data_IF_315431888015
#
_entry.id   IF_315431888015
#
_cell.length_a   1.000
_cell.length_b   1.000
_cell.length_c   1.000
_cell.angle_alpha   90.00
_cell.angle_beta   90.00
_cell.angle_gamma   90.00
#
_symmetry.space_group_name_H-M   'P 1'
#
loop_
_entity.id
_entity.type
_entity.pdbx_description
1 polymer ?
#
# COMPACT_ATOMS: atom_id res chain seq x y z
N UNK A 1 -20.09 -35.77 -24.67
CA UNK A 1 -19.01 -36.59 -23.50
C UNK A 1 -18.60 -36.17 -22.79
N UNK A 2 -19.20 -36.35 -21.58
CA UNK A 2 -18.40 -35.74 -20.44
C UNK A 2 -17.23 -36.34 -19.92
N UNK A 3 -16.16 -35.55 -19.78
CA UNK A 3 -14.35 -36.03 -19.99
C UNK A 3 -14.63 -36.37 -18.30
N UNK A 4 -14.13 -37.99 -18.07
CA UNK A 4 -13.69 -38.33 -16.53
C UNK A 4 -12.49 -37.35 -15.76
N UNK A 5 -11.98 -36.84 -16.10
CA UNK A 5 -11.40 -35.39 -15.44
C UNK A 5 -11.81 -34.60 -14.85
N UNK A 6 -13.78 -34.35 -15.20
CA UNK A 6 -13.78 -33.50 -14.60
C UNK A 6 -14.40 -33.49 -13.79
N UNK A 7 -15.63 -34.76 -13.44
CA UNK A 7 -15.89 -35.28 -12.32
C UNK A 7 -14.78 -35.43 -11.10
N UNK A 8 -13.30 -35.76 -10.96
CA UNK A 8 -12.56 -35.86 -10.46
C UNK A 8 -12.38 -34.27 -9.31
N UNK A 9 -12.34 -33.56 -10.54
CA UNK A 9 -11.72 -32.11 -9.90
C UNK A 9 -13.19 -31.10 -9.44
N UNK A 10 -14.32 -31.55 -9.23
CA UNK A 10 -15.65 -31.52 -8.76
C UNK A 10 -15.38 -31.91 -7.18
N UNK A 11 -15.05 -33.52 -7.40
CA UNK A 11 -15.44 -33.75 -6.04
C UNK A 11 -14.16 -33.06 -4.60
N UNK A 12 -13.07 -32.98 -5.37
CA UNK A 12 -11.88 -32.74 -4.79
C UNK A 12 -12.19 -30.78 -4.15
N UNK A 13 -12.88 -30.06 -5.04
CA UNK A 13 -12.78 -28.70 -4.75
C UNK A 13 -14.36 -28.95 -3.77
N UNK A 14 -15.05 -29.62 -3.93
CA UNK A 14 -15.90 -29.61 -3.04
C UNK A 14 -15.49 -30.30 -1.43
N UNK A 15 -14.67 -31.39 -1.40
CA UNK A 15 -13.85 -31.12 -0.59
C UNK A 15 -13.01 -30.66 0.94
N UNK A 16 -11.94 -29.65 -0.36
CA UNK A 16 -11.71 -28.85 0.08
C UNK A 16 -12.73 -27.60 0.43
N UNK A 17 -14.07 -27.01 0.06
CA UNK A 17 -14.30 -26.30 0.73
C UNK A 17 -15.04 -26.39 2.17
N UNK A 18 -15.75 -28.17 2.35
CA UNK A 18 -16.26 -28.98 3.23
C UNK A 18 -15.38 -28.44 4.19
N UNK A 19 -13.93 -29.02 4.26
CA UNK A 19 -12.90 -29.20 5.11
C UNK A 19 -12.68 -27.89 5.69
N UNK A 20 -12.62 -26.65 4.87
CA UNK A 20 -12.80 -25.46 5.41
C UNK A 20 -13.68 -24.58 5.88
N UNK A 21 -15.20 -25.22 5.74
CA UNK A 21 -15.97 -24.86 6.56
C UNK A 21 -15.69 -25.54 8.15
N UNK A 22 -15.44 -26.70 7.91
CA UNK A 22 -15.43 -27.25 9.53
C UNK A 22 -14.47 -26.65 9.93
N UNK A 23 -13.28 -26.45 9.77
CA UNK A 23 -12.10 -26.44 10.72
C UNK A 23 -12.53 -24.46 10.63
N UNK A 24 -13.10 -24.35 10.14
CA UNK A 24 -13.11 -22.19 10.55
C UNK A 24 -14.08 -22.14 11.42
N UNK A 25 -15.10 -23.53 11.51
CA UNK A 25 -16.45 -23.42 12.74
C UNK A 25 -15.54 -23.50 14.05
N UNK A 26 -14.33 -24.22 14.38
CA UNK A 26 -13.23 -24.80 14.98
C UNK A 26 -12.98 -23.45 15.93
N UNK A 27 -13.20 -24.09 17.20
CA UNK A 27 -12.57 -22.18 18.37
C UNK A 27 -11.02 -22.58 18.59
N UNK A 28 -10.20 -23.03 17.20
CA UNK A 28 -8.78 -23.58 17.25
C UNK A 28 -8.13 -22.44 16.20
N UNK A 29 -7.84 -21.40 16.71
CA UNK A 29 -7.08 -20.65 16.05
C UNK A 29 -5.70 -21.10 14.51
N UNK A 30 -4.98 -22.13 15.15
CA UNK A 30 -3.61 -22.81 14.25
C UNK A 30 -4.49 -23.65 13.33
N UNK A 31 -6.42 -24.56 13.94
CA UNK A 31 -6.55 -25.05 12.94
C UNK A 31 -7.61 -24.10 11.77
N UNK A 32 -8.11 -23.18 12.09
CA UNK A 32 -8.55 -21.90 11.51
C UNK A 32 -7.29 -21.34 10.10
N UNK A 33 -6.21 -21.43 10.79
CA UNK A 33 -4.90 -20.79 10.07
C UNK A 33 -4.82 -21.74 9.18
N UNK A 34 -4.63 -23.00 9.20
CA UNK A 34 -4.07 -24.23 8.53
C UNK A 34 -4.94 -24.21 7.80
N UNK A 35 -6.55 -24.04 7.98
CA UNK A 35 -7.51 -24.11 6.96
C UNK A 35 -7.30 -23.02 5.91
N UNK A 36 -7.21 -22.04 6.14
CA UNK A 36 -7.59 -20.82 5.43
C UNK A 36 -6.24 -20.82 4.46
N UNK A 37 -4.81 -21.38 4.57
CA UNK A 37 -3.27 -21.57 3.97
C UNK A 37 -3.61 -23.02 3.18
N UNK A 38 -4.46 -23.68 3.43
CA UNK A 38 -4.89 -25.13 2.58
C UNK A 38 -5.88 -24.46 1.53
N UNK A 39 -6.81 -23.77 2.09
CA UNK A 39 -7.73 -23.08 0.67
C UNK A 39 -7.19 -21.87 -0.20
N UNK A 40 -6.08 -21.51 0.20
CA UNK A 40 -5.64 -20.39 -1.00
C UNK A 40 -4.28 -21.09 -1.28
N UNK A 41 -3.85 -21.76 -1.01
CA UNK A 41 -3.39 -22.99 -1.80
C UNK A 41 -3.55 -23.54 -2.87
N UNK A 42 -5.06 -24.12 -2.46
CA UNK A 42 -5.82 -25.09 -3.41
C UNK A 42 -6.41 -23.52 -4.74
N UNK A 43 -7.01 -22.94 -4.15
CA UNK A 43 -7.08 -21.97 -5.45
C UNK A 43 -6.57 -20.87 -6.00
N UNK A 44 -5.04 -20.70 -5.63
CA UNK A 44 -3.88 -19.80 -5.95
C UNK A 44 -3.57 -20.92 -7.21
N UNK A 45 -3.54 -22.24 -6.82
CA UNK A 45 -3.08 -23.53 -8.32
C UNK A 45 -4.78 -23.26 -9.20
N UNK A 46 -5.82 -22.86 -8.88
CA UNK A 46 -6.95 -23.46 -9.67
C UNK A 46 -7.85 -22.07 -9.48
N UNK A 47 -7.44 -21.05 -10.48
CA UNK A 47 -7.80 -19.62 -10.71
C UNK A 47 -9.61 -20.26 -11.08
N UNK A 48 -10.31 -20.15 -10.21
CA UNK A 48 -12.15 -19.88 -9.82
C UNK A 48 -12.28 -18.62 -9.21
N UNK A 49 -13.31 -17.42 -10.04
CA UNK A 49 -13.11 -16.29 -9.57
C UNK A 49 -14.65 -16.76 -8.69
N UNK A 50 -15.28 -17.78 -8.58
CA UNK A 50 -15.85 -18.40 -7.39
C UNK A 50 -15.56 -18.27 -5.91
N UNK A 51 -14.35 -18.31 -5.53
CA UNK A 51 -13.53 -18.94 -4.28
C UNK A 51 -13.22 -17.50 -3.49
N UNK A 52 -13.33 -16.60 -4.39
CA UNK A 52 -13.19 -15.44 -3.17
C UNK A 52 -14.34 -14.68 -2.04
N UNK A 53 -15.24 -14.88 -3.20
CA UNK A 53 -16.48 -14.71 -2.00
C UNK A 53 -16.91 -16.36 -1.37
N UNK A 54 -16.69 -16.75 -1.26
CA UNK A 54 -16.90 -18.41 -0.62
C UNK A 54 -15.50 -17.52 0.51
N UNK A 55 -14.41 -17.99 0.38
CA UNK A 55 -13.37 -17.46 1.71
C UNK A 55 -13.86 -16.49 2.81
N UNK A 56 -14.55 -15.03 1.81
CA UNK A 56 -14.81 -14.39 2.87
C UNK A 56 -16.21 -14.40 3.67
N UNK A 57 -17.11 -15.16 2.87
CA UNK A 57 -18.43 -15.57 3.22
C UNK A 57 -18.31 -16.19 4.96
N UNK A 58 -16.66 -17.15 4.45
CA UNK A 58 -16.77 -18.21 5.55
C UNK A 58 -15.54 -18.12 6.15
N UNK A 59 -14.79 -17.03 6.23
CA UNK A 59 -13.46 -16.45 6.75
C UNK A 59 -13.95 -16.78 8.66
N UNK A 60 -13.03 -17.44 8.86
CA UNK A 60 -13.19 -17.96 10.77
C UNK A 60 -13.04 -16.53 11.90
N UNK A 61 -13.85 -16.19 12.30
CA UNK A 61 -14.28 -14.75 13.04
C UNK A 61 -13.53 -14.92 14.14
N UNK A 62 -12.43 -15.87 15.14
CA UNK A 62 -11.49 -15.71 15.64
C UNK A 62 -10.29 -15.55 15.04
N UNK A 63 -10.17 -16.12 14.19
CA UNK A 63 -8.95 -15.48 13.68
C UNK A 63 -8.89 -13.92 12.87
N UNK A 64 -10.58 -13.84 12.13
CA UNK A 64 -10.37 -12.30 11.73
C UNK A 64 -10.05 -11.31 13.04
N UNK A 65 -10.76 -11.84 14.18
CA UNK A 65 -10.36 -10.74 15.94
C UNK A 65 -8.75 -10.95 16.13
N UNK A 66 -8.33 -11.90 15.74
CA UNK A 66 -7.05 -11.89 16.10
C UNK A 66 -5.76 -11.27 15.01
N UNK A 67 -6.31 -11.32 13.87
CA UNK A 67 -5.95 -10.25 12.98
C UNK A 67 -6.30 -8.68 13.52
N UNK A 68 -7.71 -8.05 13.52
CA UNK A 68 -7.68 -6.90 13.85
C UNK A 68 -6.80 -6.24 15.24
N UNK A 69 -6.98 -7.07 16.41
CA UNK A 69 -6.10 -6.71 17.62
C UNK A 69 -4.66 -6.87 17.11
N UNK A 70 -4.09 -7.61 16.48
CA UNK A 70 -3.17 -6.90 16.17
C UNK A 70 -2.32 -6.16 15.17
N UNK A 71 -3.71 -5.57 13.96
CA UNK A 71 -3.25 -4.71 13.72
C UNK A 71 -3.37 -2.78 14.46
N UNK A 72 -4.27 -3.44 15.26
CA UNK A 72 -4.71 -2.27 16.36
C UNK A 72 -3.54 -2.40 17.55
N UNK A 73 -1.89 -2.74 17.52
CA UNK A 73 -0.87 -2.69 18.01
C UNK A 73 -0.58 -3.82 18.62
N UNK A 74 -1.57 -4.91 19.36
CA UNK A 74 -1.44 -5.75 20.30
C UNK A 74 -0.16 -6.94 19.59
N UNK A 75 0.52 -6.64 20.00
CA UNK A 75 2.51 -7.33 19.98
C UNK A 75 2.30 -8.62 20.97
N UNK A 76 1.51 -8.45 22.00
CA UNK A 76 1.69 -9.71 22.27
C UNK A 76 0.65 -11.15 22.17
N UNK A 77 0.21 -11.44 21.03
CA UNK A 77 -0.60 -12.48 20.49
C UNK A 77 0.13 -13.47 20.23
N UNK A 78 -0.30 -14.71 20.78
CA UNK A 78 0.70 -16.11 19.96
C UNK A 78 0.30 -16.16 18.61
N UNK A 79 1.67 -17.30 18.38
CA UNK A 79 1.92 -17.05 16.75
C UNK A 79 1.97 -15.70 15.67
N UNK A 80 2.31 -14.78 16.86
CA UNK A 80 2.05 -13.27 15.95
C UNK A 80 3.04 -13.36 14.50
N UNK A 81 4.15 -13.75 14.01
CA UNK A 81 4.82 -13.96 13.21
C UNK A 81 4.27 -14.81 11.98
N UNK A 82 3.62 -15.69 12.21
CA UNK A 82 2.63 -17.00 12.05
C UNK A 82 1.26 -16.33 11.40
N UNK A 83 0.66 -15.42 12.00
CA UNK A 83 -0.64 -14.43 11.61
C UNK A 83 -0.50 -13.64 10.76
N UNK A 84 0.51 -12.83 11.24
CA UNK A 84 1.14 -12.00 10.17
C UNK A 84 1.41 -12.84 8.29
N UNK A 85 1.86 -13.75 8.64
CA UNK A 85 2.64 -14.06 7.18
C UNK A 85 1.32 -14.40 6.72
N UNK A 86 0.31 -15.25 7.03
CA UNK A 86 -1.25 -15.62 6.68
C UNK A 86 -1.94 -14.13 6.45
N UNK A 87 -1.44 -13.09 6.77
CA UNK A 87 -2.94 -11.56 6.76
C UNK A 87 -2.15 -11.20 5.99
N UNK A 88 -0.87 -11.35 5.24
CA UNK A 88 -0.45 -11.42 3.72
C UNK A 88 -0.57 -11.90 2.96
N UNK A 89 -0.23 -13.32 3.36
CA UNK A 89 -1.24 -13.96 2.06
C UNK A 89 -2.57 -13.90 1.87
N UNK A 90 -3.73 -13.77 2.57
CA UNK A 90 -4.75 -13.53 2.42
C UNK A 90 -4.80 -12.52 1.69
N UNK A 91 -4.24 -10.82 1.96
CA UNK A 91 -4.50 -9.75 1.30
C UNK A 91 -3.59 -10.11 -0.70
N UNK A 92 -2.65 -10.91 -0.27
CA UNK A 92 -2.43 -11.23 -1.83
C UNK A 92 -3.28 -12.28 -2.76
N UNK A 93 -4.16 -13.40 -1.70
CA UNK A 93 -4.85 -14.15 -2.31
C UNK A 93 -6.08 -12.77 -3.16
N UNK A 94 -6.83 -12.45 -1.94
CA UNK A 94 -7.87 -11.50 -2.16
C UNK A 94 -7.97 -10.39 -3.41
N UNK A 95 -6.57 -9.73 -3.67
CA UNK A 95 -6.65 -9.56 -4.59
C UNK A 95 -5.66 -9.62 -5.64
N UNK A 96 -5.54 -10.85 -6.43
CA UNK A 96 -4.78 -11.33 -7.30
C UNK A 96 -5.22 -11.22 -8.44
N UNK A 97 -6.69 -10.95 -8.16
CA UNK A 97 -7.18 -10.61 -9.58
C UNK A 97 -8.56 -9.31 -9.01
N UNK A 98 -8.77 -8.50 -10.15
CA UNK A 98 -9.79 -7.52 -10.35
C UNK A 98 -10.95 -8.10 -9.99
N UNK A 99 -11.88 -7.75 -9.12
CA UNK A 99 -13.24 -8.51 -8.29
C UNK A 99 -14.12 -7.12 -7.98
N UNK A 100 -14.89 -6.28 -8.37
CA UNK A 100 -15.96 -5.41 -8.10
C UNK A 100 -16.49 -5.29 -6.72
N UNK A 101 -17.42 -6.65 -6.92
CA UNK A 101 -18.11 -7.37 -5.94
C UNK A 101 -17.46 -7.89 -4.67
N UNK A 102 -16.13 -8.02 -4.88
CA UNK A 102 -15.89 -8.89 -3.89
C UNK A 102 -14.98 -7.35 -2.83
N UNK A 103 -14.64 -5.93 -3.66
CA UNK A 103 -14.20 -4.83 -2.79
C UNK A 103 -15.23 -4.66 -2.41
N UNK A 104 -16.02 -4.43 -3.17
CA UNK A 104 -17.86 -3.74 -2.39
C UNK A 104 -17.73 -4.47 -0.54
N UNK A 105 -17.45 -5.37 -0.75
CA UNK A 105 -17.31 -5.96 0.70
C UNK A 105 -17.00 -5.51 1.62
N UNK A 106 -17.46 -4.71 2.76
CA UNK A 106 -16.69 -4.44 4.20
C UNK A 106 -15.94 -5.67 4.45
N UNK A 107 -16.29 -7.22 4.45
CA UNK A 107 -14.97 -7.59 5.23
C UNK A 107 -13.91 -7.73 4.40
N UNK A 108 -13.64 -7.61 2.92
CA UNK A 108 -12.91 -7.52 2.36
C UNK A 108 -12.14 -6.26 2.54
N UNK A 109 -12.86 -4.99 2.25
CA UNK A 109 -12.30 -3.42 3.09
C UNK A 109 -11.20 -3.25 4.11
N UNK A 110 -12.07 -4.42 5.43
CA UNK A 110 -11.39 -4.27 6.40
C UNK A 110 -9.93 -5.05 6.33
N UNK A 111 -9.92 -6.02 5.48
CA UNK A 111 -8.29 -6.69 5.63
C UNK A 111 -7.77 -5.64 4.82
N UNK A 112 -7.80 -4.37 3.75
CA UNK A 112 -7.25 -3.61 3.10
C UNK A 112 -6.77 -2.23 4.44
N UNK A 113 -7.55 -2.23 5.62
CA UNK A 113 -7.46 -1.22 6.56
C UNK A 113 -6.43 -2.47 7.45
N UNK A 114 -6.75 -3.20 7.83
CA UNK A 114 -5.53 -4.10 8.75
C UNK A 114 -4.08 -4.07 7.97
N UNK A 115 -4.18 -4.61 7.08
CA UNK A 115 -3.25 -4.71 6.24
C UNK A 115 -2.41 -3.26 6.53
N UNK A 116 -2.65 -2.44 6.08
CA UNK A 116 -2.25 -0.73 6.38
C UNK A 116 -1.69 -0.81 7.30
N UNK A 117 -2.41 -1.18 8.23
CA UNK A 117 -2.72 -0.16 10.52
C UNK A 117 -1.23 -1.51 10.55
N UNK A 118 -1.20 -2.77 9.48
CA UNK A 118 -0.21 -3.68 9.99
C UNK A 118 1.44 -2.97 9.66
N UNK A 119 1.39 -2.87 8.26
CA UNK A 119 2.74 -2.38 8.09
C UNK A 119 3.25 -1.01 8.80
N UNK A 120 1.74 -0.23 8.93
CA UNK A 120 2.25 0.95 9.78
C UNK A 120 3.07 1.06 11.37
N UNK A 121 2.51 -0.42 11.86
CA UNK A 121 3.19 -0.17 13.35
C UNK A 121 3.69 -0.96 14.16
N UNK A 122 4.46 -2.08 13.01
CA UNK A 122 5.25 -2.73 13.28
C UNK A 122 6.87 -2.80 12.60
N UNK A 123 8.09 -3.47 13.30
CA UNK A 123 9.02 -3.49 13.03
C UNK A 123 9.43 -4.28 11.66
N UNK A 124 10.37 -3.30 10.41
CA UNK A 124 10.24 -4.50 9.52
C UNK A 124 11.14 -5.50 9.66
N UNK A 125 10.45 -6.70 8.99
CA UNK A 125 11.37 -7.68 9.00
C UNK A 125 11.79 -8.39 7.56
N UNK A 126 13.11 -8.43 7.03
CA UNK A 126 13.87 -8.55 6.32
C UNK A 126 13.51 -9.69 5.15
N UNK A 127 12.59 -10.58 5.31
CA UNK A 127 12.34 -12.22 5.10
C UNK A 127 11.16 -11.84 3.76
N UNK A 128 10.46 -10.54 3.45
CA UNK A 128 9.20 -10.16 2.60
C UNK A 128 9.51 -9.65 1.60
N UNK A 129 9.36 -10.47 0.25
CA UNK A 129 9.57 -10.01 -1.63
C UNK A 129 8.24 -9.06 -1.42
N UNK A 130 8.93 -7.71 -1.65
CA UNK A 130 7.09 -6.86 -1.80
C UNK A 130 7.11 -6.92 -3.64
N UNK A 131 7.94 -7.75 -4.80
CA UNK A 131 7.37 -7.75 -6.40
C UNK A 131 6.63 -8.80 -5.82
N UNK A 132 6.41 -9.81 -5.00
CA UNK A 132 4.92 -10.86 -4.84
C UNK A 132 3.90 -9.90 -4.94
N UNK A 133 3.62 -8.44 -4.41
CA UNK A 133 2.54 -8.21 -3.58
C UNK A 133 2.30 -6.94 -4.95
N UNK A 134 3.10 -6.52 -6.14
CA UNK A 134 2.85 -5.92 -7.09
C UNK A 134 1.77 -5.99 -7.70
N UNK A 135 1.46 -6.88 -7.82
CA UNK A 135 0.10 -7.22 -9.09
C UNK A 135 -1.26 -7.11 -8.26
N UNK A 136 -0.97 -7.92 -6.57
CA UNK A 136 -2.12 -7.48 -5.90
C UNK A 136 -2.33 -5.86 -5.21
N UNK A 137 -1.41 -5.16 -4.76
CA UNK A 137 -1.86 -3.74 -4.69
C UNK A 137 -2.41 -3.15 -5.95
N UNK A 138 -1.77 -3.54 -7.15
CA UNK A 138 -2.14 -2.95 -8.41
C UNK A 138 -4.00 -2.88 -8.33
N UNK A 139 -4.47 -4.36 -8.39
CA UNK A 139 -5.37 -4.54 -8.41
C UNK A 139 -6.30 -4.03 -7.39
N UNK A 140 -5.86 -4.17 -5.72
CA UNK A 140 -6.40 -3.31 -4.77
C UNK A 140 -6.93 -1.88 -4.83
N UNK A 141 -5.78 -0.76 -5.58
CA UNK A 141 -5.89 0.24 -5.72
C UNK A 141 -6.46 0.81 -6.83
N UNK A 142 -6.96 -0.49 -7.82
CA UNK A 142 -7.76 -0.50 -9.37
C UNK A 142 -9.43 -0.09 -8.42
N UNK A 143 -9.60 -0.07 -7.06
CA UNK A 143 -10.54 0.65 -6.72
C UNK A 143 -10.71 1.46 -5.99
N UNK A 144 -11.16 2.54 -6.29
CA UNK A 144 -10.88 3.73 -5.71
C UNK A 144 -11.23 3.83 -4.36
N UNK A 145 -12.03 3.45 -3.46
CA UNK A 145 -11.86 3.41 -1.99
C UNK A 145 -10.72 2.96 -1.78
N UNK A 146 -10.02 1.67 -1.90
CA UNK A 146 -9.10 1.40 -1.81
C UNK A 146 -7.90 2.15 -1.66
N UNK A 147 -7.80 2.99 -3.16
CA UNK A 147 -6.50 4.19 -3.57
C UNK A 147 -6.63 5.06 -2.40
N UNK A 148 -8.00 6.00 -2.33
CA UNK A 148 -7.77 7.05 -1.31
C UNK A 148 -7.41 6.06 0.16
N UNK A 149 -8.17 5.20 0.35
CA UNK A 149 -7.58 4.66 1.74
C UNK A 149 -5.81 4.48 1.75
N UNK A 150 -5.44 4.07 0.70
CA UNK A 150 -3.93 3.97 1.09
C UNK A 150 -3.67 5.36 0.73
N UNK A 151 -4.01 6.30 0.09
CA UNK A 151 -3.35 7.82 0.28
C UNK A 151 -3.33 8.42 1.86
N UNK A 152 -4.99 8.17 2.49
CA UNK A 152 -5.05 8.88 3.36
C UNK A 152 -4.69 8.09 4.90
N UNK A 153 -4.08 6.93 4.47
CA UNK A 153 -2.99 6.48 5.46
C UNK A 153 -1.93 6.34 5.23
N UNK A 154 -1.36 6.77 4.10
CA UNK A 154 0.12 7.18 3.49
C UNK A 154 0.49 5.55 3.81
N UNK A 155 -0.37 4.60 2.98
CA UNK A 155 0.24 3.43 2.66
C UNK A 155 1.46 3.42 2.02
N UNK A 156 1.99 3.72 0.78
CA UNK A 156 3.09 3.92 0.11
C UNK A 156 4.27 4.27 0.81
N UNK A 157 4.04 4.74 1.78
CA UNK A 157 5.12 5.10 2.59
C UNK A 157 5.19 4.31 4.10
N UNK A 158 4.75 3.48 4.17
CA UNK A 158 4.60 2.94 5.32
C UNK A 158 5.43 1.37 4.38
N UNK A 159 4.69 1.05 2.93
CA UNK A 159 5.51 0.18 2.34
C UNK A 159 7.16 0.45 2.09
N UNK A 160 7.32 1.81 1.84
CA UNK A 160 8.89 1.66 1.15
C UNK A 160 9.23 1.57 2.83
N UNK A 161 9.12 2.20 4.05
CA UNK A 161 9.87 1.98 5.20
C UNK A 161 9.57 0.09 5.78
N UNK A 162 8.60 -0.41 5.76
CA UNK A 162 8.45 -1.44 5.88
C UNK A 162 9.10 -2.84 5.24
N UNK A 163 9.25 -2.24 3.58
CA UNK A 163 10.09 -3.32 2.79
C UNK A 163 11.45 -2.30 2.33
N UNK A 164 12.11 -1.59 3.45
CA UNK A 164 13.26 -1.22 2.74
C UNK A 164 14.32 -1.75 2.00
N UNK A 165 14.35 -2.66 2.54
CA UNK A 165 16.08 -4.06 1.58
C UNK A 165 15.23 -3.81 0.64
N UNK A 166 13.84 -4.61 0.35
CA UNK A 166 13.82 -5.30 -0.85
C UNK A 166 13.01 -3.86 -1.59
N UNK A 167 13.00 -2.77 -1.16
CA UNK A 167 12.50 -1.78 -1.78
C UNK A 167 13.79 -0.92 -2.37
N UNK A 168 14.73 -0.89 -1.83
CA UNK A 168 16.11 -0.44 -2.75
C UNK A 168 16.61 -0.79 -3.67
N UNK A 169 16.55 -2.34 -4.14
CA UNK A 169 16.36 -2.96 -5.35
C UNK A 169 15.31 -2.71 -6.33
N UNK A 170 14.03 -1.96 -5.79
CA UNK A 170 13.26 -1.71 -6.29
C UNK A 170 13.19 -1.68 -7.95
N UNK A 171 12.26 -2.32 -8.76
CA UNK A 171 12.15 -2.36 -10.23
C UNK A 171 11.81 -1.04 -10.55
N UNK A 172 11.52 -0.70 -12.13
CA UNK A 172 10.60 0.53 -12.60
C UNK A 172 9.13 0.75 -12.34
N UNK A 173 8.41 -0.89 -11.67
CA UNK A 173 7.61 -1.40 -11.65
C UNK A 173 7.13 -0.42 -10.16
N UNK A 174 7.69 -0.98 -8.88
CA UNK A 174 7.17 -0.41 -7.77
C UNK A 174 6.59 1.35 -8.48
N UNK A 175 7.28 2.15 -8.87
CA UNK A 175 7.54 3.44 -9.20
C UNK A 175 6.35 3.83 -9.88
N UNK A 176 5.80 2.99 -10.96
CA UNK A 176 5.01 2.73 -11.68
C UNK A 176 3.66 2.73 -10.49
N UNK A 177 3.53 1.80 -10.09
CA UNK A 177 2.82 1.29 -8.66
C UNK A 177 2.61 2.73 -8.12
N UNK A 178 3.73 3.63 -7.25
CA UNK A 178 3.40 4.71 -6.64
C UNK A 178 2.56 6.01 -7.68
N UNK A 179 3.09 6.00 -9.07
CA UNK A 179 2.62 6.98 -9.89
C UNK A 179 0.71 6.54 -10.18
N UNK A 180 0.56 5.43 -10.13
CA UNK A 180 -0.87 5.19 -9.95
C UNK A 180 -1.86 5.20 -8.88
N UNK A 181 -1.11 5.29 -7.91
CA UNK A 181 -1.72 5.51 -6.26
C UNK A 181 -1.93 7.19 -6.41
N UNK A 182 -1.05 7.97 -6.79
CA UNK A 182 -0.77 9.36 -6.54
C UNK A 182 -1.58 9.98 -7.85
N UNK A 183 -1.92 8.90 -9.01
CA UNK A 183 -2.89 9.52 -9.95
C UNK A 183 -4.31 10.00 -9.56
N UNK A 184 -4.60 10.53 -8.65
CA UNK A 184 -6.14 10.64 -8.61
C UNK A 184 -6.68 11.68 -9.60
N UNK A 185 -7.93 11.77 -10.46
CA UNK A 185 -8.23 12.47 -11.21
C UNK A 185 -8.64 14.33 -10.24
N UNK A 186 -8.57 15.20 -11.14
CA UNK A 186 -9.15 16.68 -10.66
C UNK A 186 -10.64 16.28 -9.62
N UNK A 187 -11.68 15.34 -10.61
CA UNK A 187 -13.29 15.43 -10.66
C UNK A 187 -12.95 14.22 -9.14
N UNK A 188 -11.85 13.21 -8.45
CA UNK A 188 -11.67 12.37 -7.47
C UNK A 188 -11.36 13.60 -6.24
N UNK A 189 -10.81 14.73 -6.63
CA UNK A 189 -9.86 15.31 -5.77
C UNK A 189 -11.00 15.46 -4.26
N UNK A 190 -12.56 15.80 -4.41
CA UNK A 190 -13.64 15.72 -3.17
C UNK A 190 -13.12 14.72 -1.98
N UNK A 191 -12.94 13.80 -2.68
CA UNK A 191 -12.87 12.67 -1.73
C UNK A 191 -11.71 12.76 -0.83
N UNK A 192 -10.80 13.88 -1.11
CA UNK A 192 -9.75 13.84 -0.65
C UNK A 192 -9.54 14.28 0.63
N UNK A 193 -9.21 13.95 1.92
CA UNK A 193 -9.24 15.44 3.26
C UNK A 193 -7.81 15.80 2.98
N UNK A 194 -7.95 16.86 3.40
CA UNK A 194 -6.77 17.82 3.02
C UNK A 194 -5.97 17.63 4.69
N UNK A 195 -7.19 17.57 6.03
CA UNK A 195 -5.98 17.34 7.34
C UNK A 195 -5.45 16.01 7.08
N UNK A 196 -5.83 15.00 6.49
CA UNK A 196 -4.94 13.42 5.87
C UNK A 196 -4.02 14.11 5.30
N UNK A 197 -4.49 14.96 4.39
CA UNK A 197 -2.81 14.64 2.80
C UNK A 197 -1.71 15.74 3.47
N UNK A 198 -1.95 16.84 5.00
CA UNK A 198 -1.47 17.53 5.78
C UNK A 198 -0.37 16.76 6.24
N UNK A 199 -1.03 15.45 6.97
CA UNK A 199 -0.55 14.50 7.89
C UNK A 199 0.55 13.33 7.28
N UNK A 200 -0.01 13.05 6.17
CA UNK A 200 1.04 12.53 5.26
C UNK A 200 2.15 13.49 4.76
N UNK A 201 2.32 14.68 4.69
CA UNK A 201 2.74 15.63 3.78
C UNK A 201 4.07 15.11 5.01
N UNK A 202 3.53 15.59 6.00
CA UNK A 202 4.54 15.83 7.06
C UNK A 202 5.17 14.56 7.96
N UNK A 203 4.63 14.12 7.73
CA UNK A 203 5.27 12.55 8.21
C UNK A 203 6.42 12.03 6.88
N UNK A 204 6.10 12.37 5.58
CA UNK A 204 7.24 11.95 4.82
C UNK A 204 8.13 12.65 4.77
N UNK A 205 7.89 14.15 4.71
CA UNK A 205 8.74 15.44 5.11
C UNK A 205 9.88 15.04 5.92
N UNK A 206 9.29 14.71 7.66
CA UNK A 206 9.94 14.66 8.52
C UNK A 206 10.90 13.26 8.59
N UNK A 207 10.35 12.22 8.02
CA UNK A 207 11.45 11.12 7.39
C UNK A 207 12.45 10.99 6.56
N UNK A 208 12.02 11.50 5.24
CA UNK A 208 13.21 12.76 4.86
C UNK A 208 14.30 13.40 5.77
N UNK A 209 13.99 14.39 6.09
CA UNK A 209 15.03 14.96 6.64
C UNK A 209 15.81 14.36 7.76
N UNK A 210 14.86 13.27 8.47
CA UNK A 210 16.00 12.42 9.43
C UNK A 210 16.60 11.31 9.12
N UNK A 211 16.53 10.80 7.59
CA UNK A 211 16.93 10.16 7.13
C UNK A 211 17.39 10.00 5.70
N UNK A 212 18.70 10.12 4.94
CA UNK A 212 19.38 10.16 3.71
C UNK A 212 18.66 9.72 2.72
N UNK A 213 18.14 8.31 2.98
CA UNK A 213 17.74 7.52 1.61
C UNK A 213 16.89 8.39 0.63
N UNK A 214 17.20 7.58 -0.57
CA UNK A 214 16.90 8.65 -1.64
C UNK A 214 15.44 7.86 -2.36
N UNK A 215 15.16 6.66 -1.53
CA UNK A 215 13.47 5.94 -1.34
C UNK A 215 12.53 7.42 -1.27
N UNK A 216 12.82 8.03 -0.05
CA UNK A 216 11.70 8.40 0.76
C UNK A 216 11.39 9.79 0.20
N UNK A 217 12.84 10.84 -0.40
CA UNK A 217 13.32 11.75 -1.25
C UNK A 217 12.30 11.74 -2.73
N UNK A 218 12.60 10.60 -3.84
CA UNK A 218 11.74 9.92 -4.70
C UNK A 218 10.04 10.01 -4.26
N UNK A 219 9.66 9.49 -3.20
CA UNK A 219 8.19 9.11 -2.56
C UNK A 219 7.60 10.57 -2.52
N UNK A 220 8.36 11.31 -1.39
CA UNK A 220 7.71 12.84 -1.43
C UNK A 220 7.46 14.02 -2.83
N UNK A 221 8.55 13.71 -3.55
CA UNK A 221 8.47 14.33 -4.71
C UNK A 221 6.86 13.82 -5.91
N UNK A 222 6.89 12.35 -5.98
CA UNK A 222 5.60 12.00 -6.31
C UNK A 222 4.41 12.33 -5.46
N UNK A 223 4.06 12.31 -4.32
CA UNK A 223 3.71 12.53 -3.44
C UNK A 223 2.96 14.06 -4.09
N UNK A 224 4.14 15.43 -4.07
CA UNK A 224 3.64 16.62 -3.72
C UNK A 224 3.36 16.79 -5.38
N UNK A 225 4.00 16.14 -6.09
CA UNK A 225 3.31 16.03 -7.84
C UNK A 225 1.52 16.30 -7.51
N UNK A 226 1.29 15.08 -6.94
CA UNK A 226 -0.41 14.78 -7.11
C UNK A 226 -0.55 16.29 -5.96
N UNK A 227 -0.43 16.76 -4.91
CA UNK A 227 -0.71 17.62 -4.19
C UNK A 227 -1.02 18.97 -4.85
N UNK A 228 0.36 19.73 -6.01
CA UNK A 228 0.77 20.48 -6.88
C UNK A 228 -0.67 20.68 -7.71
N UNK A 229 -0.88 18.82 -8.80
CA UNK A 229 -2.04 18.96 -9.63
C UNK A 229 -3.57 19.00 -9.03
N UNK A 230 -3.59 18.51 -7.85
CA UNK A 230 -4.81 18.79 -7.08
C UNK A 230 -5.00 19.86 -6.49
N UNK A 231 -4.58 21.47 -6.81
CA UNK A 231 -4.00 22.50 -5.83
C UNK A 231 -3.92 22.06 -4.34
N UNK A 232 -3.55 21.04 -3.94
CA UNK A 232 -3.73 21.19 -2.37
C UNK A 232 -2.99 22.04 -1.42
N UNK A 233 -1.91 22.95 -2.19
CA UNK A 233 -0.91 23.55 -1.79
C UNK A 233 -1.55 24.89 -1.17
N UNK A 234 -2.77 24.71 -1.71
CA UNK A 234 -3.64 26.53 -1.16
C UNK A 234 -4.36 25.61 -0.14
N UNK A 235 -4.20 24.59 0.84
CA UNK A 235 -5.19 23.95 1.67
C UNK A 235 -4.24 23.34 2.44
N UNK A 236 -3.07 22.44 2.55
CA UNK A 236 -1.94 22.09 3.81
C UNK A 236 -0.97 23.14 3.87
N UNK A 237 -0.17 23.21 4.73
CA UNK A 237 1.09 24.38 5.08
C UNK A 237 1.90 23.13 4.96
N UNK A 238 2.84 23.34 4.19
CA UNK A 238 4.14 22.68 3.85
C UNK A 238 5.25 23.64 4.19
N UNK A 239 6.21 22.81 5.06
CA UNK A 239 7.69 23.59 5.22
C UNK A 239 8.40 23.54 3.98
N UNK A 240 8.17 24.98 3.22
CA UNK A 240 8.84 25.04 2.14
C UNK A 240 10.69 25.22 1.77
N UNK A 241 11.31 25.73 3.35
CA UNK A 241 12.45 25.70 3.49
C UNK A 241 13.03 24.40 3.34
N UNK A 242 12.27 23.39 4.09
CA UNK A 242 12.82 21.64 4.16
C UNK A 242 12.88 20.86 3.25
N UNK A 243 11.99 21.69 2.54
CA UNK A 243 11.56 20.70 0.50
C UNK A 243 12.73 21.21 0.29
N UNK A 244 12.95 23.02 0.29
CA UNK A 244 13.86 23.32 -0.72
C UNK A 244 15.65 22.68 -0.04
N UNK A 245 15.13 22.40 1.71
CA UNK A 245 16.88 21.70 1.81
C UNK A 245 16.92 20.34 1.56
N UNK A 246 15.84 19.81 0.97
CA UNK A 246 15.90 18.19 0.46
C UNK A 246 15.79 18.53 -0.75
N UNK A 247 15.77 19.57 -1.86
CA UNK A 247 15.79 19.75 -3.01
C UNK A 247 17.55 19.54 -3.00
N UNK A 248 18.01 20.95 -2.65
CA UNK A 248 19.38 20.62 -2.62
C UNK A 248 19.99 19.66 -1.88
N UNK A 249 20.02 19.20 -1.08
CA UNK A 249 20.57 17.98 -0.99
C UNK A 249 20.92 16.93 -1.88
N UNK A 250 19.03 16.99 -2.48
CA UNK A 250 18.89 15.52 -3.71
C UNK A 250 20.21 15.86 -4.87
N UNK A 251 19.89 17.41 -5.45
CA UNK A 251 21.09 17.26 -6.54
C UNK A 251 22.43 17.65 -6.70
N UNK A 252 22.55 17.74 -4.90
CA UNK A 252 24.40 17.56 -4.90
C UNK A 252 24.72 16.21 -4.92
N UNK A 253 23.98 15.29 -4.92
CA UNK A 253 24.21 13.71 -4.88
C UNK A 253 23.95 13.45 -6.38
N UNK A 254 23.52 14.47 -7.51
CA UNK A 254 23.03 13.77 -8.69
C UNK A 254 24.45 14.61 -9.79
N UNK A 255 24.79 15.78 -9.14
CA UNK A 255 26.04 16.38 -10.04
C UNK A 255 27.40 15.59 -9.93
N UNK A 256 27.47 14.49 -8.88
CA UNK A 256 28.34 13.68 -9.06
C UNK A 256 28.29 12.42 -9.70
N UNK A 257 26.91 12.34 -9.97
CA UNK A 257 26.14 11.18 -11.16
C UNK A 257 25.72 10.95 -12.77
N UNK A 258 25.88 12.43 -13.03
CA UNK A 258 25.85 12.70 -14.20
C UNK A 258 24.11 12.07 -14.53
N UNK A 259 23.33 11.80 -14.07
CA UNK A 259 22.34 11.32 -14.69
C UNK A 259 21.00 12.04 -14.15
N UNK A 260 20.66 12.77 -14.78
CA UNK A 260 19.32 13.43 -14.76
C UNK A 260 17.87 12.71 -14.16
N UNK A 261 17.22 13.08 -13.21
CA UNK A 261 16.04 12.45 -13.11
C UNK A 261 15.27 12.26 -13.62
N UNK A 262 14.19 11.15 -13.85
CA UNK A 262 13.07 11.63 -14.76
C UNK A 262 11.60 12.34 -13.75
N UNK A 263 11.96 12.75 -12.72
CA UNK A 263 11.14 13.92 -11.50
C UNK A 263 11.60 15.00 -11.68
N UNK A 264 12.75 15.19 -12.64
CA UNK A 264 12.69 17.13 -12.44
C UNK A 264 11.53 18.11 -13.11
N UNK A 265 10.84 17.37 -14.34
CA UNK A 265 9.69 17.81 -14.51
C UNK A 265 9.00 18.14 -13.31
N UNK A 266 8.40 17.24 -12.92
CA UNK A 266 7.38 17.20 -11.10
C UNK A 266 8.08 17.96 -10.00
N UNK A 267 9.45 18.53 -9.93
CA UNK A 267 10.18 19.49 -9.05
C UNK A 267 9.93 20.75 -9.99
N UNK A 268 10.01 21.12 -10.80
CA UNK A 268 9.92 22.27 -11.45
C UNK A 268 8.09 22.78 -11.45
N UNK A 269 7.27 21.80 -12.01
CA UNK A 269 5.60 22.16 -11.29
C UNK A 269 6.05 22.36 -9.65
N UNK A 270 6.18 21.49 -9.14
CA UNK A 270 5.96 21.57 -7.56
C UNK A 270 6.48 22.93 -7.04
N UNK A 271 7.69 23.51 -7.56
CA UNK A 271 8.25 24.82 -7.02
C UNK A 271 7.66 25.89 -7.72
N UNK A 272 6.96 25.79 -8.99
CA UNK A 272 6.33 26.85 -9.76
C UNK A 272 5.22 26.78 -8.98
N UNK A 273 4.64 25.87 -8.04
CA UNK A 273 3.62 26.16 -7.38
C UNK A 273 3.91 26.37 -5.73
N UNK A 274 5.00 26.72 -5.41
CA UNK A 274 5.21 27.54 -4.38
C UNK A 274 5.68 28.64 -4.62
N UNK A 275 6.08 29.29 -5.71
CA UNK A 275 6.53 30.61 -6.00
C UNK A 275 5.39 31.59 -6.21
N UNK A 276 4.41 30.78 -7.09
CA UNK A 276 3.15 31.60 -7.57
C UNK A 276 1.99 31.08 -6.58
N UNK A 277 2.37 30.74 -5.21
CA UNK A 277 0.83 30.39 -4.19
C UNK A 277 0.84 31.03 -3.24
N UNK A 278 -0.01 31.06 -2.61
CA UNK A 278 -0.46 31.90 -1.86
C UNK A 278 -0.01 31.74 0.32
N UNK A 279 -0.42 30.61 0.02
CA UNK A 279 -0.09 30.02 1.55
C UNK A 279 1.41 29.86 1.70
N UNK A 280 1.87 28.87 0.82
CA UNK A 280 3.15 27.72 0.52
C UNK A 280 4.61 28.97 0.13
N UNK A 281 4.74 29.88 0.47
CA UNK A 281 5.67 31.12 -0.06
C UNK A 281 7.23 30.48 -0.04
N UNK A 282 7.45 30.47 -1.22
CA UNK A 282 9.17 30.22 -1.51
C UNK A 282 10.01 31.83 -1.15
N UNK A 283 10.54 32.16 -0.32
CA UNK A 283 10.79 33.58 -0.43
C UNK A 283 12.25 33.04 -1.08
N UNK A 284 12.69 33.95 -2.57
CA UNK A 284 13.91 34.09 -2.76
C UNK A 284 15.27 35.08 -2.14
N UNK A 285 15.60 34.90 -1.19
CA UNK A 285 15.99 36.23 -0.54
C UNK A 285 17.94 35.34 -0.40
N UNK A 286 17.91 34.66 -1.25
CA UNK A 286 19.92 33.98 -1.29
C UNK A 286 19.90 33.41 -3.12
N UNK A 287 20.94 33.78 -3.08
CA UNK A 287 21.78 32.93 -4.83
C UNK A 287 21.06 31.85 -4.60
N UNK A 288 21.56 31.11 -3.68
CA UNK A 288 21.40 29.71 -3.83
C UNK A 288 20.07 29.29 -4.19
N UNK A 289 18.93 30.00 -3.55
CA UNK A 289 17.28 29.70 -3.72
C UNK A 289 16.93 30.33 -5.66
N UNK A 290 17.86 31.04 -6.17
CA UNK A 290 18.00 31.61 -7.48
C UNK A 290 18.23 30.76 -8.27
N UNK A 291 19.18 29.54 -7.90
CA UNK A 291 19.90 28.85 -8.85
C UNK A 291 19.69 27.45 -9.08
#
# INVERSE_FOLDING_TARGET
MDLPFQKGKLKRIKSVKKDYIKCSDGNSPSNQMKAVEKLISYYTIHIEQSSDDFMIKHFPNELYEEFRLMSEGGTNVEMFQEKRDLLFNIFKFLFRTYNKNLFENEKTYNFVVMFLNFIKTQDPISVFDPISFENSIEHCIAHLPNRLLFIHENGLFYMCYYFKDSMQKSSNSFWNLCKNIYNIDMEERSYLLSTKIADCANQTMNKCLSTPELIYKKLLIVFYHMLHRLTFFEEVIIDTTDFFNILKSWFNNYTRNFRFPHYLSSVSKIMSGFLNGSKNKIQIDTIEKLV
#
